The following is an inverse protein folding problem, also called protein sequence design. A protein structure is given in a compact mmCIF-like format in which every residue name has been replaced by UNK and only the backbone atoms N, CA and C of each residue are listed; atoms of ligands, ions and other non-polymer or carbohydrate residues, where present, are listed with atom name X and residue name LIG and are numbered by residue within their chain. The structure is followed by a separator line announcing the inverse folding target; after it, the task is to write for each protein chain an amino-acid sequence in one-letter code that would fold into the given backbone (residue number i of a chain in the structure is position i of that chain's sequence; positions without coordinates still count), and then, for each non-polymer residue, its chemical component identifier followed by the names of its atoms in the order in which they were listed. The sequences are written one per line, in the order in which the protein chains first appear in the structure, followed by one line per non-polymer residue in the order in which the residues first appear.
data_IF_599284260659
#
_entry.id   IF_599284260659
#
_cell.length_a   1.000
_cell.length_b   1.000
_cell.length_c   1.000
_cell.angle_alpha   90.00
_cell.angle_beta   90.00
_cell.angle_gamma   90.00
#
_symmetry.space_group_name_H-M   'P 1'
#
loop_
_entity.id
_entity.type
_entity.pdbx_description
1 polymer ?
#
# COMPACT_ATOMS: atom_id res chain seq x y z
N UNK A 1 -45.95 25.75 -34.67
CA UNK A 1 -46.39 24.92 -33.62
C UNK A 1 -45.92 23.81 -33.77
N UNK A 2 -44.74 23.02 -33.32
CA UNK A 2 -44.18 23.09 -32.12
C UNK A 2 -42.63 22.92 -32.12
N UNK A 3 -41.67 23.80 -32.03
CA UNK A 3 -40.27 23.62 -31.36
C UNK A 3 -39.78 22.07 -30.92
N UNK A 4 -39.02 21.44 -31.21
CA UNK A 4 -38.28 20.21 -30.57
C UNK A 4 -37.42 20.90 -29.17
N UNK A 5 -37.71 20.58 -28.30
CA UNK A 5 -36.66 20.74 -26.61
C UNK A 5 -35.60 19.52 -26.07
N UNK A 6 -34.67 18.91 -27.29
CA UNK A 6 -33.21 18.40 -26.63
C UNK A 6 -32.22 18.75 -26.43
N UNK A 7 -31.70 19.19 -25.43
CA UNK A 7 -30.72 19.42 -24.23
C UNK A 7 -30.62 20.01 -23.07
N UNK A 8 -30.12 18.62 -22.30
CA UNK A 8 -29.77 18.57 -20.75
C UNK A 8 -28.71 17.89 -20.37
N UNK A 9 -28.41 16.72 -21.27
CA UNK A 9 -27.70 15.57 -20.80
C UNK A 9 -26.22 15.78 -21.15
N UNK A 10 -25.62 16.76 -22.02
CA UNK A 10 -24.43 17.19 -22.36
C UNK A 10 -23.41 18.16 -21.76
N UNK A 11 -24.45 18.72 -20.91
CA UNK A 11 -23.69 19.93 -19.56
C UNK A 11 -22.89 19.42 -19.01
N UNK A 12 -23.54 18.31 -17.83
CA UNK A 12 -23.23 17.33 -16.68
C UNK A 12 -21.81 17.14 -17.08
N UNK A 13 -21.54 16.03 -18.42
CA UNK A 13 -20.39 15.29 -18.48
C UNK A 13 -19.54 15.89 -18.65
N UNK A 14 -19.46 17.80 -19.23
CA UNK A 14 -18.45 18.47 -19.38
C UNK A 14 -17.90 19.04 -18.31
N UNK A 15 -18.59 18.99 -17.13
CA UNK A 15 -18.66 19.80 -15.80
C UNK A 15 -17.93 18.90 -14.78
N UNK A 16 -17.97 17.23 -15.11
CA UNK A 16 -17.61 16.21 -14.83
C UNK A 16 -15.95 15.91 -14.98
N UNK A 17 -15.88 16.65 -16.39
CA UNK A 17 -14.11 16.56 -17.43
C UNK A 17 -13.54 17.84 -16.82
N UNK A 18 -14.24 18.79 -16.53
CA UNK A 18 -13.52 19.95 -15.54
C UNK A 18 -13.53 20.27 -14.42
N UNK A 19 -13.99 19.47 -13.97
CA UNK A 19 -13.64 18.89 -12.37
C UNK A 19 -12.58 17.99 -11.87
N UNK A 20 -12.56 17.47 -12.90
CA UNK A 20 -11.25 16.22 -13.24
C UNK A 20 -10.23 16.91 -13.79
N UNK A 21 -10.23 18.39 -14.49
CA UNK A 21 -8.69 18.58 -14.97
C UNK A 21 -8.92 20.01 -13.80
N UNK A 22 -9.33 20.27 -13.09
CA UNK A 22 -9.26 21.58 -11.83
C UNK A 22 -8.52 20.94 -10.64
N UNK A 23 -8.93 19.70 -10.57
CA UNK A 23 -7.77 18.45 -9.19
C UNK A 23 -6.79 18.42 -9.54
N UNK A 24 -6.38 19.00 -10.85
CA UNK A 24 -4.80 18.58 -11.25
C UNK A 24 -3.60 19.84 -10.88
N UNK A 25 -4.29 20.98 -10.28
CA UNK A 25 -3.55 21.98 -10.88
C UNK A 25 -3.46 22.85 -9.32
N UNK A 26 -3.91 21.80 -8.60
CA UNK A 26 -3.84 22.64 -7.10
C UNK A 26 -2.82 21.43 -6.15
N UNK A 27 -1.54 21.78 -6.18
CA UNK A 27 -0.35 20.46 -5.81
C UNK A 27 0.78 21.28 -4.94
N UNK A 28 0.36 21.91 -3.95
CA UNK A 28 1.71 22.56 -3.73
C UNK A 28 2.78 22.30 -3.29
N UNK A 29 4.11 22.52 -4.42
CA UNK A 29 5.01 22.36 -4.49
C UNK A 29 5.76 22.46 -2.73
N UNK A 30 6.25 21.02 -2.95
CA UNK A 30 7.82 20.07 -1.99
C UNK A 30 7.93 19.30 -1.47
N UNK A 31 9.24 19.22 -2.16
CA UNK A 31 9.72 18.04 -1.92
C UNK A 31 9.41 16.11 -2.49
N UNK A 32 9.48 15.96 -3.71
CA UNK A 32 10.52 14.81 -3.78
C UNK A 32 10.31 14.39 -5.30
N UNK A 33 11.63 14.01 -5.93
CA UNK A 33 11.46 14.18 -7.10
C UNK A 33 11.10 13.13 -8.23
N UNK A 34 10.31 12.76 -8.23
CA UNK A 34 9.72 11.63 -9.02
C UNK A 34 8.36 11.55 -9.38
N UNK A 35 7.34 11.84 -8.55
CA UNK A 35 5.67 11.93 -8.72
C UNK A 35 5.07 13.38 -8.75
N UNK A 36 5.85 14.26 -9.45
CA UNK A 36 5.59 15.40 -9.54
C UNK A 36 4.32 15.79 -10.63
N UNK A 37 4.26 14.60 -11.69
CA UNK A 37 3.64 14.80 -12.73
C UNK A 37 1.97 13.65 -12.90
N UNK A 38 2.24 12.94 -11.79
CA UNK A 38 1.70 11.45 -11.55
C UNK A 38 0.99 11.17 -10.37
N UNK A 39 -0.37 10.79 -11.17
CA UNK A 39 -1.34 11.01 -9.99
C UNK A 39 -1.19 10.16 -8.77
N UNK A 40 -1.09 10.18 -7.54
CA UNK A 40 -0.34 9.56 -6.44
C UNK A 40 -1.03 7.86 -6.83
N UNK A 41 -2.47 7.38 -7.13
CA UNK A 41 -3.09 5.96 -7.03
C UNK A 41 -1.70 5.80 -8.07
N UNK A 42 -1.47 5.65 -9.08
CA UNK A 42 -0.44 5.27 -10.46
C UNK A 42 0.70 5.42 -9.66
N UNK A 43 1.01 6.35 -9.19
CA UNK A 43 2.64 6.12 -7.82
C UNK A 43 2.78 4.85 -7.13
N UNK A 44 1.82 4.80 -6.39
CA UNK A 44 1.60 3.80 -5.87
C UNK A 44 1.26 2.64 -6.12
N UNK A 45 0.30 2.21 -6.81
CA UNK A 45 -0.07 0.76 -7.61
C UNK A 45 1.40 0.20 -8.61
N UNK A 46 2.20 1.44 -9.11
CA UNK A 46 3.34 0.70 -9.64
C UNK A 46 4.13 0.19 -9.58
N UNK A 47 4.65 1.34 -8.11
CA UNK A 47 5.29 0.68 -6.76
C UNK A 47 5.23 -0.59 -6.44
N UNK A 48 3.97 -1.24 -6.49
CA UNK A 48 2.88 -2.13 -5.57
C UNK A 48 2.93 -3.42 -6.55
N UNK A 49 3.10 -3.43 -7.77
CA UNK A 49 3.46 -3.83 -9.02
C UNK A 49 4.92 -4.50 -8.72
N UNK A 50 5.90 -3.42 -9.09
CA UNK A 50 6.95 -3.95 -8.75
C UNK A 50 7.41 -4.44 -7.58
N UNK A 51 7.19 -4.57 -6.52
CA UNK A 51 7.12 -5.61 -5.65
C UNK A 51 6.97 -7.05 -5.63
N UNK A 52 5.22 -6.68 -6.01
CA UNK A 52 5.05 -7.91 -6.00
C UNK A 52 5.47 -8.63 -7.10
N UNK A 53 5.83 -7.95 -8.47
CA UNK A 53 6.89 -8.56 -9.26
C UNK A 53 7.92 -9.34 -9.06
N UNK A 54 8.78 -8.91 -8.23
CA UNK A 54 10.35 -9.20 -7.36
C UNK A 54 9.73 -10.41 -6.41
N UNK A 55 8.63 -9.85 -5.76
CA UNK A 55 8.84 -11.70 -5.11
C UNK A 55 7.77 -12.70 -6.05
N UNK A 56 7.00 -12.16 -6.99
CA UNK A 56 6.94 -13.24 -8.02
C UNK A 56 8.16 -14.16 -8.73
N UNK A 57 9.25 -13.49 -8.94
CA UNK A 57 10.58 -14.15 -9.49
C UNK A 57 10.80 -14.94 -8.63
N UNK A 58 11.01 -14.10 -7.36
CA UNK A 58 11.95 -15.02 -6.12
C UNK A 58 11.35 -16.58 -6.00
N UNK A 59 9.69 -16.53 -6.04
CA UNK A 59 8.77 -17.21 -6.00
C UNK A 59 9.24 -18.78 -7.19
N UNK A 60 9.18 -18.11 -8.50
CA UNK A 60 9.55 -19.14 -9.40
C UNK A 60 10.29 -19.18 -9.34
N UNK A 61 11.56 -18.59 -9.38
CA UNK A 61 13.32 -19.23 -8.75
C UNK A 61 12.81 -20.47 -8.21
N UNK A 62 11.89 -19.85 -6.50
CA UNK A 62 12.76 -21.09 -5.28
C UNK A 62 11.53 -22.28 -6.23
N UNK A 63 10.53 -22.19 -6.92
CA UNK A 63 9.84 -23.54 -7.31
C UNK A 63 10.51 -24.13 -8.46
N UNK A 64 11.43 -23.26 -8.98
CA UNK A 64 12.21 -24.08 -10.23
C UNK A 64 13.41 -24.62 -9.55
N UNK A 65 13.96 -24.49 -8.58
CA UNK A 65 14.73 -25.08 -7.28
C UNK A 65 14.00 -26.65 -7.08
N UNK A 66 13.09 -26.38 -6.19
CA UNK A 66 12.70 -27.63 -5.57
C UNK A 66 11.75 -28.72 -6.87
N UNK A 67 11.56 -28.27 -7.62
CA UNK A 67 11.30 -28.88 -8.79
C UNK A 67 12.09 -29.55 -9.44
N UNK A 68 13.56 -29.13 -9.66
CA UNK A 68 14.59 -29.63 -9.88
C UNK A 68 15.43 -30.66 -8.79
N UNK A 69 15.41 -30.53 -7.80
CA UNK A 69 15.86 -31.35 -6.54
C UNK A 69 14.91 -32.54 -6.47
N UNK A 70 13.75 -32.75 -6.84
CA UNK A 70 12.77 -33.75 -6.27
C UNK A 70 12.96 -35.05 -6.20
N UNK A 71 14.45 -35.06 -5.93
CA UNK A 71 14.95 -36.84 -5.76
C UNK A 71 15.79 -36.65 -4.10
N UNK A 72 15.94 -35.53 -3.96
CA UNK A 72 16.84 -34.71 -2.71
C UNK A 72 16.37 -33.67 -2.42
N UNK A 73 15.00 -33.34 -2.25
CA UNK A 73 14.72 -32.07 -1.84
C UNK A 73 14.61 -31.94 -0.39
N UNK A 74 15.48 -31.13 -0.07
CA UNK A 74 15.54 -30.90 1.80
C UNK A 74 14.31 -29.98 2.31
N UNK A 75 13.95 -30.55 3.59
CA UNK A 75 12.90 -29.31 4.37
C UNK A 75 13.16 -28.39 4.34
N UNK A 76 14.54 -27.83 4.19
CA UNK A 76 14.41 -26.32 4.27
C UNK A 76 13.87 -25.99 2.89
N UNK A 77 14.58 -26.44 1.52
CA UNK A 77 13.75 -26.40 0.21
C UNK A 77 12.47 -25.60 0.12
N UNK A 78 12.10 -26.74 1.06
CA UNK A 78 10.19 -26.66 0.71
C UNK A 78 9.68 -25.87 1.57
N UNK A 79 10.18 -25.35 2.51
CA UNK A 79 9.87 -24.43 3.90
C UNK A 79 10.53 -22.83 3.00
N UNK A 80 11.67 -22.75 2.68
CA UNK A 80 11.75 -21.50 1.92
C UNK A 80 10.52 -21.11 0.64
N UNK A 81 10.28 -22.38 -0.26
CA UNK A 81 9.09 -22.23 -1.25
C UNK A 81 8.15 -21.73 -0.36
N UNK A 82 7.56 -22.18 0.61
CA UNK A 82 6.46 -21.93 1.35
C UNK A 82 5.91 -20.52 1.69
N UNK A 83 7.50 -20.39 2.33
CA UNK A 83 7.42 -18.69 2.82
C UNK A 83 7.45 -17.69 1.81
N UNK A 84 7.98 -18.08 0.51
CA UNK A 84 7.97 -16.98 -0.65
C UNK A 84 6.22 -16.87 -1.35
N UNK A 85 5.71 -18.57 -1.29
CA UNK A 85 4.24 -18.26 -1.70
C UNK A 85 3.19 -17.61 -1.12
N UNK A 86 3.41 -18.04 0.46
CA UNK A 86 2.19 -17.21 1.32
C UNK A 86 2.91 -15.76 0.49
N UNK A 87 4.44 -14.95 0.70
CA UNK A 87 4.67 -13.91 0.59
C UNK A 87 3.67 -12.81 -0.34
N UNK A 88 4.27 -13.93 -1.32
CA UNK A 88 3.46 -13.52 -3.32
C UNK A 88 1.92 -13.50 -2.65
N UNK A 89 1.45 -14.32 -1.94
CA UNK A 89 -0.23 -14.27 -2.41
C UNK A 89 -0.99 -12.90 -1.35
N UNK A 90 -0.29 -12.82 -0.01
CA UNK A 90 -0.30 -11.34 0.22
C UNK A 90 -0.26 -10.41 -0.55
N UNK A 91 1.21 -10.27 -0.92
CA UNK A 91 1.29 -9.39 -2.21
C UNK A 91 0.26 -8.87 -2.77
N UNK A 92 0.18 -10.42 -3.52
CA UNK A 92 -1.53 -10.23 -4.94
C UNK A 92 -2.62 -10.09 -3.95
N UNK A 93 -2.84 -10.28 -3.18
CA UNK A 93 -4.34 -10.00 -1.85
C UNK A 93 -4.15 -8.26 -1.53
N UNK A 94 -3.14 -7.78 -1.26
CA UNK A 94 -2.61 -6.08 -1.28
C UNK A 94 -3.01 -5.44 -2.19
N UNK A 95 -2.11 -6.28 -3.65
CA UNK A 95 -2.23 -5.45 -4.86
C UNK A 95 -4.05 -5.00 -5.49
N UNK A 96 -4.30 -6.01 -5.40
CA UNK A 96 -5.38 -6.06 -5.82
C UNK A 96 -6.88 -5.47 -4.87
N UNK A 97 -6.65 -5.42 -3.68
CA UNK A 97 -7.15 -3.97 -2.43
C UNK A 97 -6.76 -3.01 -2.67
N UNK A 98 -5.98 -2.39 -3.08
CA UNK A 98 -5.48 -1.70 -3.54
C UNK A 98 -5.79 -0.74 -5.23
N UNK A 99 -6.04 -1.56 -5.73
CA UNK A 99 -6.83 -1.76 -7.13
C UNK A 99 -8.35 -1.14 -6.87
N UNK A 100 -9.12 -1.85 -6.27
CA UNK A 100 -9.93 -1.92 -5.93
C UNK A 100 -10.61 -0.70 -4.94
N UNK A 101 -9.88 0.05 -4.00
CA UNK A 101 -9.60 1.49 -3.58
C UNK A 101 -10.14 2.31 -4.54
N UNK A 102 -9.50 2.02 -5.61
CA UNK A 102 -9.36 3.63 -6.48
C UNK A 102 -11.23 3.37 -7.18
N UNK A 103 -11.57 2.02 -7.48
CA UNK A 103 -12.82 1.74 -7.89
C UNK A 103 -14.13 2.36 -7.14
N UNK A 104 -13.54 1.96 -6.04
CA UNK A 104 -14.79 2.04 -4.64
C UNK A 104 -14.36 3.42 -4.35
N UNK A 105 -13.51 4.59 -3.93
CA UNK A 105 -13.33 5.53 -3.28
C UNK A 105 -13.27 5.14 -1.98
N UNK A 106 -12.93 4.19 -1.14
CA UNK A 106 -12.90 4.09 0.06
C UNK A 106 -11.61 3.55 0.43
N UNK A 107 -10.97 4.24 1.29
CA UNK A 107 -9.58 4.07 1.59
C UNK A 107 -9.61 2.97 3.05
N UNK A 108 -10.89 2.55 3.36
CA UNK A 108 -10.39 1.20 4.04
C UNK A 108 -9.62 0.29 3.01
N UNK A 109 -9.97 -0.07 1.34
CA UNK A 109 -9.32 -0.78 0.93
C UNK A 109 -7.80 -1.01 0.77
N UNK A 110 -6.95 0.51 1.56
CA UNK A 110 -5.71 0.68 1.55
C UNK A 110 -5.16 0.51 2.54
N UNK A 111 -5.86 0.18 3.69
CA UNK A 111 -5.35 -0.28 5.02
C UNK A 111 -4.21 -2.12 4.63
N UNK A 112 -4.52 -2.79 3.91
CA UNK A 112 -4.19 -4.11 3.73
C UNK A 112 -2.72 -3.66 3.54
N UNK A 113 -2.36 -3.57 2.54
CA UNK A 113 -0.61 -3.00 1.37
C UNK A 113 -0.42 -1.90 2.85
N UNK A 114 -0.79 -1.45 3.21
CA UNK A 114 -0.18 -0.07 4.69
C UNK A 114 0.80 -1.36 5.81
N UNK A 115 -0.47 -2.04 6.12
CA UNK A 115 -0.06 -3.35 7.14
C UNK A 115 1.30 -4.43 6.51
N UNK A 116 0.48 -4.24 5.61
CA UNK A 116 1.69 -5.49 4.68
C UNK A 116 3.19 -5.08 4.67
N UNK A 117 3.13 -4.03 3.72
CA UNK A 117 4.70 -2.72 4.08
C UNK A 117 5.07 -2.47 5.43
N UNK A 118 4.04 -2.08 6.38
CA UNK A 118 4.86 -2.11 8.40
C UNK A 118 5.46 -3.55 8.28
N UNK A 119 4.83 -4.45 7.95
CA UNK A 119 5.33 -5.62 8.47
C UNK A 119 6.99 -6.19 7.50
N UNK A 120 7.16 -5.81 6.55
CA UNK A 120 7.90 -5.57 5.71
C UNK A 120 9.45 -4.96 6.35
N UNK A 121 8.64 -3.57 6.78
CA UNK A 121 9.85 -2.74 7.34
C UNK A 121 10.44 -2.84 8.82
N UNK A 122 9.38 -3.67 9.27
CA UNK A 122 9.74 -4.59 10.76
C UNK A 122 10.64 -5.72 10.40
N UNK A 123 10.56 -6.23 9.54
CA UNK A 123 11.82 -7.71 8.92
C UNK A 123 12.93 -7.02 8.67
N UNK A 124 12.44 -5.94 7.82
CA UNK A 124 14.13 -5.45 6.95
C UNK A 124 14.70 -4.93 8.10
N UNK A 125 14.17 -3.90 9.17
CA UNK A 125 14.54 -3.46 10.28
C UNK A 125 15.24 -4.63 11.32
N UNK A 126 14.62 -5.44 11.85
CA UNK A 126 15.36 -7.08 12.09
C UNK A 126 16.88 -7.21 11.65
N UNK A 127 16.36 -7.48 9.81
CA UNK A 127 18.06 -7.76 9.34
C UNK A 127 18.77 -7.38 9.55
N UNK A 128 18.79 -5.85 9.14
CA UNK A 128 19.50 -4.75 9.19
C UNK A 128 20.32 -4.67 10.94
N UNK A 129 19.46 -4.92 11.90
CA UNK A 129 19.88 -5.09 12.91
C UNK A 129 21.07 -6.43 13.13
N UNK A 130 20.90 -7.55 12.39
CA UNK A 130 21.88 -8.61 12.63
C UNK A 130 22.70 -8.25 11.89
N UNK A 131 22.50 -7.57 10.87
CA UNK A 131 23.86 -6.97 10.19
C UNK A 131 24.76 -5.96 10.44
N UNK A 132 23.79 -5.20 11.00
CA UNK A 132 25.11 -3.80 12.23
C UNK A 132 25.73 -4.97 13.06
N UNK A 133 25.61 -5.77 13.73
CA UNK A 133 25.80 -6.64 14.90
C UNK A 133 27.07 -7.32 14.43
N UNK A 134 26.61 -8.03 13.02
CA UNK A 134 27.85 -9.21 12.48
C UNK A 134 29.09 -8.01 12.06
N UNK A 135 28.86 -6.50 11.65
CA UNK A 135 30.19 -5.31 11.33
C UNK A 135 30.44 -5.00 12.41
N UNK A 136 29.99 -4.62 13.42
CA UNK A 136 30.74 -3.76 14.95
C UNK A 136 31.09 -5.21 15.58
N UNK A 137 31.40 -6.78 14.92
CA UNK A 137 32.62 -7.33 15.67
C UNK A 137 32.04 -8.46 16.24
N UNK A 138 30.40 -8.92 15.97
CA UNK A 138 29.72 -9.91 16.52
C UNK A 138 30.10 -11.06 15.66
N UNK A 139 30.46 -11.16 14.37
CA UNK A 139 30.76 -12.00 13.48
C UNK A 139 31.05 -13.48 13.37
N UNK A 140 32.13 -13.38 13.86
CA UNK A 140 32.80 -14.94 14.78
C UNK A 140 31.59 -15.43 15.21
N UNK A 141 30.89 -14.95 16.45
CA UNK A 141 29.80 -15.73 16.62
C UNK A 141 28.51 -15.81 15.97
N UNK A 142 28.37 -15.28 14.97
CA UNK A 142 27.47 -15.06 14.64
C UNK A 142 27.21 -16.23 13.04
N UNK A 143 28.52 -15.84 12.28
CA UNK A 143 29.05 -17.04 11.60
C UNK A 143 29.13 -18.02 12.41
N UNK A 144 29.48 -19.07 13.69
CA UNK A 144 29.30 -20.38 14.56
C UNK A 144 27.93 -20.29 14.93
N UNK A 145 26.92 -19.57 14.74
CA UNK A 145 25.49 -19.97 14.99
C UNK A 145 24.64 -20.55 13.52
N UNK A 146 25.08 -19.58 12.47
CA UNK A 146 24.87 -20.10 10.98
C UNK A 146 25.55 -21.55 10.89
N UNK A 147 26.53 -21.65 11.04
CA UNK A 147 27.36 -22.88 10.32
C UNK A 147 26.94 -23.68 11.29
N UNK A 148 26.65 -24.04 12.90
CA UNK A 148 26.24 -24.88 13.43
C UNK A 148 24.85 -25.34 12.95
N UNK A 149 23.71 -24.00 13.05
CA UNK A 149 22.67 -24.09 12.34
C UNK A 149 22.55 -25.07 11.42
N UNK A 150 22.81 -24.67 10.13
CA UNK A 150 23.13 -25.02 9.24
C UNK A 150 23.95 -26.50 9.28
N UNK A 151 24.69 -27.46 10.07
CA UNK A 151 25.14 -28.83 10.03
C UNK A 151 23.56 -29.54 11.21
N UNK A 152 23.20 -28.63 11.86
CA UNK A 152 22.28 -29.07 12.94
C UNK A 152 21.01 -29.79 11.78
N UNK A 153 20.68 -28.33 10.60
CA UNK A 153 19.51 -29.07 9.15
C UNK A 153 19.99 -29.97 8.63
N UNK A 154 21.45 -30.10 7.92
CA UNK A 154 21.67 -30.46 7.16
C UNK A 154 22.44 -31.94 7.49
N UNK A 155 21.97 -32.24 8.76
CA UNK A 155 22.78 -33.38 9.55
C UNK A 155 24.54 -34.36 9.16
N UNK A 156 25.06 -33.39 8.46
CA UNK A 156 26.55 -33.26 8.05
C UNK A 156 27.31 -32.06 8.83
N UNK A 157 28.47 -32.53 9.47
CA UNK A 157 29.77 -31.82 9.54
C UNK A 157 30.49 -31.31 8.78
N UNK A 158 30.94 -29.83 8.70
CA UNK A 158 31.71 -29.30 7.58
C UNK A 158 32.78 -29.88 7.87
N UNK A 159 33.91 -30.08 7.34
CA UNK A 159 35.18 -30.01 7.53
C UNK A 159 35.47 -28.66 7.71
N UNK A 160 37.22 -28.83 8.27
CA UNK A 160 37.56 -27.38 9.03
C UNK A 160 38.25 -26.37 7.66
N UNK A 161 38.56 -27.10 6.60
CA UNK A 161 38.74 -26.07 5.29
C UNK A 161 37.55 -25.11 5.03
N UNK A 162 36.70 -26.30 4.74
CA UNK A 162 35.02 -26.01 4.04
C UNK A 162 34.35 -24.55 5.06
N UNK A 163 34.77 -24.94 6.38
CA UNK A 163 34.10 -23.93 7.53
C UNK A 163 34.78 -22.79 7.34
N UNK A 164 36.19 -23.01 6.75
CA UNK A 164 36.44 -21.33 6.44
C UNK A 164 36.24 -20.73 5.20
N UNK A 165 36.41 -21.31 4.50
CA UNK A 165 35.64 -20.85 2.95
C UNK A 165 33.98 -20.30 3.58
N UNK A 166 33.29 -21.09 4.27
CA UNK A 166 32.16 -20.64 4.44
C UNK A 166 31.91 -19.50 5.36
N UNK A 167 33.03 -19.17 6.21
CA UNK A 167 32.96 -18.31 6.77
C UNK A 167 32.98 -16.94 5.71
N UNK A 168 34.06 -16.79 4.72
CA UNK A 168 34.46 -15.90 3.56
C UNK A 168 33.13 -15.69 2.79
N UNK A 169 32.74 -17.16 2.29
CA UNK A 169 30.95 -16.41 1.33
C UNK A 169 30.49 -15.87 2.30
N UNK A 170 29.78 -16.54 3.54
CA UNK A 170 29.01 -15.77 4.74
C UNK A 170 29.24 -14.18 4.88
N UNK A 171 30.57 -14.00 4.80
CA UNK A 171 31.35 -12.32 4.81
C UNK A 171 30.49 -11.28 3.53
N UNK A 172 30.77 -12.21 2.28
CA UNK A 172 30.54 -11.38 1.27
C UNK A 172 29.07 -11.36 1.09
N UNK A 173 28.50 -12.03 1.52
CA UNK A 173 26.97 -12.21 1.75
C UNK A 173 26.61 -11.47 2.42
N UNK A 174 27.19 -11.16 3.87
CA UNK A 174 26.38 -10.11 4.23
C UNK A 174 26.67 -8.89 3.60
N UNK A 175 27.59 -8.67 3.22
CA UNK A 175 27.89 -7.36 2.34
C UNK A 175 27.22 -6.95 1.55
N UNK A 176 27.05 -8.19 0.75
CA UNK A 176 25.97 -7.72 -0.52
C UNK A 176 24.24 -7.62 -0.17
N UNK A 177 24.00 -8.40 0.97
CA UNK A 177 22.65 -8.51 1.34
C UNK A 177 22.61 -6.68 2.60
N UNK A 178 23.39 -6.35 3.29
CA UNK A 178 23.48 -5.19 3.71
C UNK A 178 23.04 -3.80 2.92
N UNK A 179 24.18 -4.08 1.35
CA UNK A 179 23.90 -2.79 0.40
C UNK A 179 22.49 -2.97 -0.10
N UNK A 180 21.75 -4.48 -0.31
CA UNK A 180 20.76 -4.48 -1.07
C UNK A 180 19.18 -4.00 0.08
N UNK A 181 19.54 -4.60 1.53
CA UNK A 181 18.32 -3.89 2.70
C UNK A 181 18.60 -2.53 2.66
N UNK A 182 19.76 -1.67 2.38
CA UNK A 182 19.80 -0.71 3.21
C UNK A 182 18.97 0.22 1.73
N UNK A 183 18.93 -0.35 0.24
CA UNK A 183 18.51 0.28 -1.02
C UNK A 183 16.65 -0.17 -0.55
N UNK A 184 16.71 -1.23 0.13
CA UNK A 184 15.14 -1.74 -0.14
C UNK A 184 14.17 -1.07 0.91
N UNK A 185 15.03 -0.49 2.03
CA UNK A 185 14.37 0.05 3.40
C UNK A 185 14.54 1.56 2.23
N UNK A 186 14.92 2.25 1.38
CA UNK A 186 14.70 3.35 0.97
C UNK A 186 13.46 3.61 0.34
N UNK A 187 13.43 2.32 -0.29
CA UNK A 187 12.19 1.64 -1.50
C UNK A 187 11.18 1.68 -0.56
N UNK A 188 11.20 0.89 0.99
CA UNK A 188 9.72 0.58 1.63
C UNK A 188 9.29 2.08 2.05
N UNK A 189 10.04 3.07 2.81
CA UNK A 189 10.08 4.13 3.28
C UNK A 189 8.97 4.96 1.70
N UNK A 190 10.03 5.27 0.52
CA UNK A 190 9.19 5.65 -0.24
C UNK A 190 7.58 5.18 -0.66
N UNK A 191 7.74 4.29 -0.72
CA UNK A 191 6.12 3.40 -0.72
C UNK A 191 5.42 3.45 0.35
N UNK A 192 5.60 3.28 1.76
CA UNK A 192 4.55 3.12 2.49
C UNK A 192 4.23 5.11 2.78
N UNK A 193 5.74 5.82 2.46
CA UNK A 193 4.80 7.45 2.60
C UNK A 193 4.02 7.40 1.38
N UNK A 194 4.30 7.21 0.39
CA UNK A 194 3.11 7.24 -1.49
C UNK A 194 1.96 6.56 -0.37
N UNK A 195 1.89 5.52 -0.12
CA UNK A 195 0.57 4.53 -0.20
C UNK A 195 -0.39 5.32 1.14
N UNK A 196 0.43 6.03 2.37
CA UNK A 196 -0.25 6.81 3.51
C UNK A 196 -1.07 8.01 3.14
N UNK A 197 -0.13 8.54 1.84
CA UNK A 197 -0.59 10.48 1.33
C UNK A 197 -1.30 9.96 0.65
N UNK A 198 -1.63 8.61 -0.07
CA UNK A 198 -2.78 8.25 -0.75
C UNK A 198 -3.85 7.91 -0.18
N UNK A 199 -3.40 6.78 1.10
CA UNK A 199 -5.01 7.10 1.97
C UNK A 199 -5.44 8.15 2.39
N UNK A 200 -4.73 9.36 3.11
CA UNK A 200 -5.19 10.39 3.63
C UNK A 200 -5.98 11.46 2.47
N UNK A 201 -5.28 11.11 1.27
CA UNK A 201 -6.35 11.84 0.06
C UNK A 201 -7.82 11.19 0.00
N UNK A 202 -7.92 10.16 0.28
CA UNK A 202 -9.16 9.64 0.34
C UNK A 202 -9.67 9.52 1.57
N UNK A 203 -9.07 9.60 2.66
CA UNK A 203 -9.93 10.15 3.82
C UNK A 203 -10.38 11.53 3.81
N UNK A 204 -9.40 12.63 3.66
CA UNK A 204 -9.99 13.87 3.32
C UNK A 204 -11.48 13.49 2.43
N UNK A 205 -12.12 14.49 3.26
CA UNK A 205 -13.52 14.83 2.46
C UNK A 205 -12.97 15.67 1.28
N UNK A 206 -13.44 15.44 -0.03
CA UNK A 206 -13.16 16.68 -0.84
C UNK A 206 -13.78 17.94 -0.12
N UNK A 207 -12.67 18.95 -0.54
CA UNK A 207 -12.73 20.56 0.34
C UNK A 207 -14.47 20.54 0.53
N UNK A 208 -15.27 20.81 0.83
CA UNK A 208 -16.40 21.56 0.40
C UNK A 208 -16.16 22.41 -0.19
N UNK A 209 -16.52 22.20 -1.76
CA UNK A 209 -16.89 22.98 -2.66
C UNK A 209 -18.29 23.79 -1.94
N UNK A 210 -18.27 25.26 -1.61
CA UNK A 210 -19.61 25.94 -1.34
C UNK A 210 -20.40 26.03 -2.23
N UNK A 211 -21.40 24.94 -2.25
CA UNK A 211 -22.28 24.67 -3.73
C UNK A 211 -22.97 26.53 -3.29
N UNK A 212 -22.21 27.19 -4.04
CA UNK A 212 -22.78 28.33 -4.50
C UNK A 212 -24.28 27.99 -4.69
N UNK A 213 -24.86 28.82 -3.37
CA UNK A 213 -26.90 28.08 -3.59
C UNK A 213 -27.47 28.97 -4.88
N UNK A 214 -27.27 27.84 -5.83
CA UNK A 214 -27.81 27.62 -6.85
C UNK A 214 -29.48 26.94 -6.14
N UNK A 215 -30.28 27.71 -5.04
CA UNK A 215 -31.49 27.45 -4.92
C UNK A 215 -32.48 27.90 -5.63
N UNK A 216 -33.28 26.53 -6.54
CA UNK A 216 -33.69 26.55 -7.61
C UNK A 216 -34.71 27.65 -7.32
N UNK A 217 -34.96 28.50 -8.47
CA UNK A 217 -36.06 29.96 -8.13
C UNK A 217 -37.48 29.48 -7.81
N UNK A 218 -37.32 29.67 -5.91
CA UNK A 218 -38.48 29.43 -5.49
C UNK A 218 -39.24 30.63 -6.32
N UNK A 219 -40.55 30.77 -6.90
CA UNK A 219 -41.41 31.28 -7.35
C UNK A 219 -42.09 31.98 -5.85
N UNK A 220 -41.50 33.48 -6.00
CA UNK A 220 -41.83 34.95 -5.23
C UNK A 220 -43.23 34.41 -4.15
N UNK A 221 -42.74 33.65 -2.78
CA UNK A 221 -44.35 33.52 -1.98
C UNK A 221 -44.12 35.07 -0.85
N UNK A 222 -45.73 35.53 -1.39
CA UNK A 222 -45.89 36.20 -0.53
C UNK A 222 -44.69 37.32 0.71
N UNK A 223 -44.32 38.54 1.00
CA UNK A 223 -43.86 38.66 1.55
C UNK A 223 -44.13 39.07 3.03
N UNK A 224 -43.71 38.15 3.73
CA UNK A 224 -44.07 38.19 5.70
C UNK A 224 -43.35 39.14 6.56
N UNK A 225 -43.54 40.56 6.41
CA UNK A 225 -42.76 41.18 7.65
C UNK A 225 -41.81 40.12 8.70
N UNK A 226 -40.61 40.45 9.14
CA UNK A 226 -40.68 40.30 9.96
C UNK A 226 -40.76 41.02 11.36
N UNK A 227 -41.93 40.90 12.09
CA UNK A 227 -42.63 41.11 13.56
C UNK A 227 -43.70 41.00 14.06
N UNK A 228 -43.93 39.33 13.90
CA UNK A 228 -44.72 38.91 14.71
C UNK A 228 -44.57 37.39 15.38
N UNK A 229 -44.63 37.83 16.48
CA UNK A 229 -44.19 36.35 17.76
C UNK A 229 -45.45 35.87 17.63
N UNK A 230 -45.21 34.45 17.06
CA UNK A 230 -46.18 33.06 16.83
C UNK A 230 -45.92 31.84 17.71
N UNK A 231 -46.88 32.53 18.79
CA UNK A 231 -47.36 31.28 19.35
C UNK A 231 -48.09 30.07 18.67
N UNK A 232 -47.04 29.14 18.70
CA UNK A 232 -47.53 27.96 18.08
C UNK A 232 -47.99 27.19 19.28
N UNK A 233 -49.58 26.49 18.97
CA UNK A 233 -50.33 25.87 19.98
C UNK A 233 -49.58 24.25 19.88
N UNK A 234 -49.66 23.61 20.96
CA UNK A 234 -48.99 22.53 20.75
C UNK A 234 -50.00 21.42 20.28
N UNK A 235 -49.30 20.56 19.16
CA UNK A 235 -49.97 19.02 18.68
C UNK A 235 -51.42 18.83 19.16
N UNK A 236 -52.60 18.20 18.32
CA UNK A 236 -53.90 17.97 18.85
C UNK A 236 -53.45 16.33 19.47
N UNK A 237 -53.52 16.21 21.09
CA UNK A 237 -53.50 15.01 21.13
C UNK A 237 -53.77 13.34 20.65
N UNK A 238 -53.45 12.14 20.26
CA UNK A 238 -54.27 11.02 19.54
C UNK A 238 -54.10 9.98 19.99
N UNK A 239 -55.46 9.93 20.59
CA UNK A 239 -55.71 8.42 21.51
C UNK A 239 -55.44 7.37 20.75
N UNK A 240 -55.23 6.69 19.76
CA UNK A 240 -54.79 5.39 18.80
C UNK A 240 -53.36 5.07 19.70
N UNK A 241 -52.73 5.59 20.55
CA UNK A 241 -51.60 4.78 20.83
C UNK A 241 -51.78 4.38 22.51
N UNK A 242 -53.27 3.64 22.47
CA UNK A 242 -52.70 2.76 23.99
C UNK A 242 -53.08 1.06 23.43
#
# INVERSE_FOLDING_TARGET
MTSSSARPQNRSRNVAEQQRLLSFTNVNSTHMLCCCCWPLYSCALTLSIIDTSFVGIFTFRSAELVFKSTRNSKWIDISILLFFLASFTCELLSLLTLGLSHSRNNSRYVIPRITLLTGQAALTTFISLFLVLYFVGFSQYLNDIFISSYEYWMDEKLSANDRADAVHELFVYAVGIFILSFIYTIYELFELYITKKYQNTLDTPPEFIPVLHQEPPRPAGPNLNMDQTHYLPPPPYNPQYC
#
